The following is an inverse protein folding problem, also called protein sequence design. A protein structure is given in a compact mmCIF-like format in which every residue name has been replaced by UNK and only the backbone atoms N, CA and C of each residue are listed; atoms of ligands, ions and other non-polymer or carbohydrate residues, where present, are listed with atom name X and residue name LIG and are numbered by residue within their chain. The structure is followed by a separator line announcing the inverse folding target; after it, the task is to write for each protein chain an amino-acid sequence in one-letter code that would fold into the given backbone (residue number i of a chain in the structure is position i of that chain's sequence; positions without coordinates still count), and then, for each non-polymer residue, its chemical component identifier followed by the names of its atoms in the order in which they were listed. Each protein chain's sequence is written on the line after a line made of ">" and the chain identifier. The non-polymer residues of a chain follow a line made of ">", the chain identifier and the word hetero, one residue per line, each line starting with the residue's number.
data_IF_510571615945
#
_entry.id   IF_510571615945
#
_cell.length_a   1.000
_cell.length_b   1.000
_cell.length_c   1.000
_cell.angle_alpha   90.00
_cell.angle_beta   90.00
_cell.angle_gamma   90.00
#
_symmetry.space_group_name_H-M   'P 1'
#
loop_
_entity.id
_entity.type
_entity.pdbx_description
1 polymer ?
#
# COMPACT_ATOMS: atom_id res chain seq x y z
N UNK A 1 27.67 14.81 23.68
CA UNK A 1 27.89 13.77 22.63
C UNK A 1 26.09 14.10 22.02
N UNK A 2 25.88 14.61 21.53
CA UNK A 2 24.65 15.05 20.66
C UNK A 2 24.11 13.59 19.82
N UNK A 3 23.34 12.98 20.00
CA UNK A 3 22.80 11.52 19.29
C UNK A 3 21.37 12.65 18.56
N UNK A 4 22.06 13.15 17.86
CA UNK A 4 20.84 13.37 17.06
C UNK A 4 19.78 12.07 16.04
N UNK A 5 19.35 11.93 16.68
CA UNK A 5 18.31 10.99 16.20
C UNK A 5 17.68 10.86 14.95
N UNK A 6 18.45 11.17 13.72
CA UNK A 6 18.06 11.07 12.18
C UNK A 6 16.64 10.06 12.24
N UNK A 7 15.80 10.44 11.89
CA UNK A 7 14.68 9.96 11.50
C UNK A 7 14.88 9.23 10.50
N UNK A 8 14.87 7.58 10.44
CA UNK A 8 15.30 6.83 8.88
C UNK A 8 14.75 7.62 8.01
N UNK A 9 15.33 7.86 6.72
CA UNK A 9 14.35 7.84 5.86
C UNK A 9 14.26 6.71 4.93
N UNK A 10 14.23 6.00 5.24
CA UNK A 10 13.94 4.14 4.53
C UNK A 10 12.16 4.13 4.27
N UNK A 11 11.43 4.30 5.80
CA UNK A 11 10.38 3.97 4.90
C UNK A 11 9.51 4.87 4.56
N UNK A 12 9.74 6.41 4.52
CA UNK A 12 9.66 7.14 3.30
C UNK A 12 9.83 7.21 1.60
N UNK A 13 11.37 6.64 1.80
CA UNK A 13 11.55 6.10 0.07
C UNK A 13 10.99 4.75 0.05
N UNK A 14 10.93 3.84 0.87
CA UNK A 14 10.04 2.48 0.35
C UNK A 14 8.36 2.78 0.40
N UNK A 15 7.85 4.29 0.86
CA UNK A 15 6.59 4.25 1.25
C UNK A 15 6.22 5.09 -0.30
N UNK A 16 6.94 5.97 -0.67
CA UNK A 16 6.94 6.45 -2.55
C UNK A 16 7.04 5.56 -3.29
N UNK A 17 8.23 4.76 -3.12
CA UNK A 17 8.37 3.30 -4.57
C UNK A 17 7.19 2.69 -4.50
N UNK A 18 6.70 2.18 -2.76
CA UNK A 18 5.43 1.46 -3.30
C UNK A 18 4.02 1.90 -3.96
N UNK A 19 3.89 3.51 -3.65
CA UNK A 19 3.10 4.15 -4.02
C UNK A 19 2.90 4.40 -5.38
N UNK A 20 3.93 4.61 -6.16
CA UNK A 20 4.22 4.77 -7.45
C UNK A 20 3.90 3.52 -7.92
N UNK A 21 4.85 2.55 -7.59
CA UNK A 21 4.35 0.70 -8.14
C UNK A 21 2.83 0.79 -7.73
N UNK A 22 2.80 1.02 -6.98
CA UNK A 22 1.12 0.96 -6.36
C UNK A 22 -0.03 1.14 -7.65
N UNK A 23 0.11 2.21 -8.16
CA UNK A 23 -0.46 2.71 -9.23
C UNK A 23 -0.51 1.59 -10.49
N UNK A 24 0.11 1.27 -11.14
CA UNK A 24 -0.13 0.36 -12.26
C UNK A 24 -0.35 -0.58 -11.93
N UNK A 25 0.07 -1.64 -10.31
CA UNK A 25 -0.73 -2.55 -9.63
C UNK A 25 -1.84 -2.50 -9.71
N UNK A 26 -2.59 -1.13 -8.94
CA UNK A 26 -4.23 -1.53 -9.11
C UNK A 26 -4.56 -1.62 -10.12
N UNK A 27 -4.05 -0.70 -11.60
CA UNK A 27 -5.08 -1.37 -13.01
C UNK A 27 -4.78 -2.56 -13.37
N UNK A 28 -3.57 -3.14 -12.72
CA UNK A 28 -3.58 -4.45 -13.25
C UNK A 28 -4.56 -5.40 -12.38
N UNK A 29 -4.39 -5.04 -11.06
CA UNK A 29 -5.59 -5.84 -10.43
C UNK A 29 -6.72 -5.87 -10.81
N UNK A 30 -7.22 -4.61 -11.09
CA UNK A 30 -8.52 -4.08 -11.90
C UNK A 30 -8.86 -5.14 -13.10
N UNK A 31 -7.83 -4.90 -13.76
CA UNK A 31 -7.57 -5.81 -15.42
C UNK A 31 -8.02 -7.73 -14.61
N UNK A 32 -6.79 -7.94 -14.06
CA UNK A 32 -7.19 -9.28 -13.18
C UNK A 32 -8.40 -9.78 -12.58
N UNK A 33 -8.79 -8.96 -12.05
CA UNK A 33 -9.86 -9.53 -11.52
C UNK A 33 -10.96 -9.16 -11.90
N UNK A 34 -11.38 -8.90 -13.38
CA UNK A 34 -12.09 -8.83 -14.30
C UNK A 34 -12.06 -10.05 -15.28
N UNK A 35 -10.89 -10.43 -15.39
CA UNK A 35 -10.47 -11.30 -15.94
C UNK A 35 -10.52 -12.84 -15.09
N UNK A 36 -10.68 -12.63 -13.98
CA UNK A 36 -11.18 -13.76 -12.88
C UNK A 36 -12.39 -14.38 -12.89
N UNK A 37 -12.75 -13.22 -13.05
CA UNK A 37 -14.58 -12.93 -12.81
C UNK A 37 -15.48 -13.40 -14.01
N UNK A 38 -14.95 -13.51 -14.99
CA UNK A 38 -15.19 -13.88 -16.33
C UNK A 38 -15.42 -15.21 -16.18
N UNK A 39 -14.42 -15.96 -15.41
CA UNK A 39 -13.91 -17.34 -15.26
C UNK A 39 -14.64 -18.21 -13.80
N UNK A 40 -15.55 -17.57 -13.51
CA UNK A 40 -16.82 -17.87 -12.89
C UNK A 40 -17.49 -18.41 -13.13
N UNK A 41 -17.85 -19.67 -12.73
CA UNK A 41 -19.33 -19.99 -13.71
C UNK A 41 -21.03 -19.31 -12.83
N UNK A 42 -21.56 -18.49 -13.67
CA UNK A 42 -22.58 -17.68 -13.47
C UNK A 42 -22.92 -15.92 -13.77
N UNK A 43 -21.04 -15.47 -14.32
CA UNK A 43 -21.01 -14.72 -14.29
C UNK A 43 -21.15 -13.97 -15.69
N UNK A 44 -22.21 -12.61 -14.93
CA UNK A 44 -22.87 -11.60 -15.71
C UNK A 44 -21.87 -10.93 -15.76
N UNK A 45 -21.71 -9.82 -17.64
CA UNK A 45 -21.06 -8.92 -18.16
C UNK A 45 -20.93 -7.60 -16.81
N UNK A 46 -22.46 -7.51 -16.34
CA UNK A 46 -22.47 -6.54 -14.81
C UNK A 46 -21.25 -6.55 -14.03
N UNK A 47 -21.47 -8.32 -13.41
CA UNK A 47 -20.70 -8.50 -12.23
C UNK A 47 -19.29 -8.76 -12.37
N UNK A 48 -18.95 -8.71 -13.81
CA UNK A 48 -17.59 -9.05 -14.37
C UNK A 48 -17.29 -7.33 -13.92
N UNK A 49 -17.75 -6.37 -14.68
CA UNK A 49 -16.82 -4.95 -14.88
C UNK A 49 -17.48 -4.29 -13.11
N UNK A 50 -18.27 -4.79 -12.23
CA UNK A 50 -18.42 -4.19 -11.15
C UNK A 50 -17.13 -4.99 -9.92
N UNK A 51 -16.76 -5.81 -10.42
CA UNK A 51 -15.62 -6.84 -9.74
C UNK A 51 -14.12 -6.36 -9.88
N UNK A 52 -14.12 -6.04 -11.38
CA UNK A 52 -13.27 -5.07 -11.70
C UNK A 52 -12.88 -3.21 -11.42
N UNK A 53 -14.32 -3.30 -11.51
CA UNK A 53 -13.92 -1.48 -11.25
C UNK A 53 -13.51 -1.52 -9.23
N UNK A 54 -14.17 -1.99 -8.52
CA UNK A 54 -14.23 -2.51 -6.94
C UNK A 54 -12.70 -2.74 -6.72
N UNK A 55 -11.80 -3.54 -7.30
CA UNK A 55 -10.92 -3.99 -7.22
C UNK A 55 -9.39 -3.07 -7.56
N UNK A 56 -9.77 -2.12 -8.61
CA UNK A 56 -9.41 -1.00 -8.96
C UNK A 56 -9.01 0.20 -8.03
N UNK A 57 -10.63 0.37 -7.82
CA UNK A 57 -10.48 1.63 -6.54
C UNK A 57 -9.74 0.84 -5.14
N UNK A 58 -10.22 0.04 -4.89
CA UNK A 58 -9.58 -0.80 -3.44
C UNK A 58 -7.82 -0.84 -3.93
N UNK A 59 -7.38 -1.19 -4.62
CA UNK A 59 -5.79 -0.67 -5.24
C UNK A 59 -5.42 0.98 -5.04
N UNK A 60 -6.08 1.38 -5.56
CA UNK A 60 -6.28 2.99 -6.08
C UNK A 60 -5.70 3.55 -4.13
N UNK A 61 -6.76 3.33 -3.80
CA UNK A 61 -7.58 3.88 -2.38
C UNK A 61 -5.72 2.92 -1.37
N UNK A 62 -5.83 1.93 -1.43
CA UNK A 62 -4.49 1.63 -0.70
C UNK A 62 -2.88 2.18 -1.43
N UNK A 63 -2.96 2.45 -2.44
CA UNK A 63 -1.69 3.18 -2.75
C UNK A 63 -1.51 4.41 -2.36
N UNK A 64 -2.33 5.50 -2.39
CA UNK A 64 -2.81 6.56 -1.73
C UNK A 64 -2.71 6.62 -0.33
N UNK A 65 -3.59 5.92 0.30
CA UNK A 65 -3.34 5.65 1.75
C UNK A 65 -1.60 5.35 2.08
N UNK A 66 -1.19 4.58 1.16
CA UNK A 66 0.43 4.17 1.36
C UNK A 66 1.23 5.45 1.34
N UNK A 67 1.13 6.37 0.11
CA UNK A 67 1.56 7.26 -0.35
C UNK A 67 1.99 8.45 1.03
N UNK A 68 0.18 9.04 1.15
CA UNK A 68 0.13 9.84 2.57
C UNK A 68 0.70 9.44 3.48
N UNK A 69 0.89 8.01 3.58
CA UNK A 69 1.89 7.35 5.30
C UNK A 69 2.75 8.01 4.97
N UNK A 70 3.45 8.25 3.81
CA UNK A 70 5.27 8.24 3.72
C UNK A 70 5.67 9.51 4.56
N UNK A 71 4.36 10.51 3.23
CA UNK A 71 4.48 11.75 3.63
C UNK A 71 4.37 12.29 4.95
N UNK A 72 3.02 11.59 5.89
CA UNK A 72 3.11 13.00 7.04
C UNK A 72 3.55 11.94 8.39
N UNK A 73 4.51 10.80 7.65
CA UNK A 73 5.49 9.83 9.12
C UNK A 73 6.41 10.48 9.70
N UNK A 74 7.08 12.00 8.96
CA UNK A 74 7.37 12.90 10.24
C UNK A 74 6.73 13.48 11.22
N UNK A 75 5.54 13.51 10.87
CA UNK A 75 4.48 14.63 12.09
C UNK A 75 4.42 12.91 13.46
N UNK A 76 3.60 11.92 12.97
CA UNK A 76 3.41 11.08 13.63
C UNK A 76 3.74 9.52 13.30
N UNK A 77 5.13 9.34 13.36
CA UNK A 77 5.60 7.87 13.44
C UNK A 77 4.58 6.35 13.79
N UNK A 78 4.46 6.15 14.21
CA UNK A 78 3.72 5.14 15.25
C UNK A 78 2.02 5.68 14.43
N UNK A 79 1.66 6.21 14.36
CA UNK A 79 0.31 6.17 13.53
C UNK A 79 0.24 6.02 11.97
N UNK A 80 1.21 7.15 11.70
CA UNK A 80 1.68 6.43 9.92
C UNK A 80 1.66 5.27 9.86
N UNK A 81 2.85 4.74 10.86
CA UNK A 81 3.33 3.38 10.10
C UNK A 81 2.43 2.21 10.49
N UNK A 82 1.12 2.19 11.34
CA UNK A 82 -0.13 1.68 11.27
C UNK A 82 -0.88 1.98 9.91
N UNK A 83 -1.15 2.91 9.53
CA UNK A 83 -1.52 3.25 8.25
C UNK A 83 -1.19 2.43 7.12
N UNK A 84 0.06 2.73 6.90
CA UNK A 84 1.39 2.04 5.90
C UNK A 84 1.20 0.63 5.88
N UNK A 85 1.39 -0.05 7.29
CA UNK A 85 0.81 -1.59 7.35
C UNK A 85 -0.64 -1.74 6.69
N UNK A 86 -1.41 -1.01 7.09
CA UNK A 86 -3.11 -1.15 6.65
C UNK A 86 -3.21 -1.32 5.22
N UNK A 87 -2.36 -0.22 4.40
CA UNK A 87 -2.07 0.10 2.83
C UNK A 87 -1.55 -1.20 2.48
N UNK A 88 -0.76 -1.70 3.10
CA UNK A 88 0.04 -3.15 2.49
C UNK A 88 -1.09 -4.41 3.22
N UNK A 89 -2.11 -4.32 3.98
CA UNK A 89 -2.45 -5.68 4.29
C UNK A 89 -4.12 -5.41 3.25
N UNK A 90 -4.50 -4.10 2.62
CA UNK A 90 -5.43 -3.77 1.63
C UNK A 90 -4.69 -4.16 0.40
N UNK A 91 -3.31 -4.25 -0.02
CA UNK A 91 -2.67 -4.77 -0.95
C UNK A 91 -2.33 -5.90 -1.28
N UNK A 92 -3.00 -6.95 0.00
CA UNK A 92 -2.69 -8.41 0.15
C UNK A 92 -3.60 -8.97 -0.33
N UNK A 93 -5.25 -8.28 -0.07
CA UNK A 93 -6.50 -8.53 -0.50
C UNK A 93 -6.20 -8.23 -2.14
N UNK A 94 -5.76 -7.63 -2.93
CA UNK A 94 -5.37 -7.39 -4.02
C UNK A 94 -4.51 -8.23 -4.77
N UNK A 95 -3.71 -8.87 -3.50
CA UNK A 95 -2.94 -10.33 -3.74
C UNK A 95 -3.37 -11.47 -4.80
N UNK A 96 -5.02 -11.69 -4.45
CA UNK A 96 -6.14 -12.86 -4.65
C UNK A 96 -5.89 -12.84 -6.56
N UNK A 97 -5.82 -12.18 -7.05
CA UNK A 97 -5.33 -11.75 -8.60
C UNK A 97 -4.46 -12.46 -8.96
N UNK A 98 -3.78 -12.95 -8.31
CA UNK A 98 -2.32 -13.05 -8.78
C UNK A 98 -1.38 -12.11 -9.60
N UNK A 99 -1.22 -11.32 -8.96
CA UNK A 99 -0.57 -9.63 -9.18
C UNK A 99 0.76 -9.74 -8.52
N UNK A 100 1.69 -10.47 -9.28
CA UNK A 100 3.01 -9.88 -8.99
C UNK A 100 3.50 -9.03 -8.43
N UNK A 101 2.71 -8.06 -9.51
CA UNK A 101 3.18 -6.26 -8.55
C UNK A 101 2.56 -5.54 -7.37
N UNK A 102 1.30 -6.68 -6.95
CA UNK A 102 0.93 -6.48 -5.71
C UNK A 102 1.54 -6.85 -4.68
N UNK A 103 2.31 -8.20 -5.37
CA UNK A 103 3.29 -8.52 -3.93
C UNK A 103 4.59 -7.58 -3.88
N UNK A 104 4.99 -7.19 -5.03
CA UNK A 104 6.20 -6.23 -4.26
C UNK A 104 5.63 -4.95 -3.45
N UNK A 105 4.32 -4.41 -4.42
CA UNK A 105 4.11 -3.49 -3.53
C UNK A 105 3.76 -3.52 -1.89
N UNK A 106 3.43 -4.52 -1.43
CA UNK A 106 2.80 -5.53 -0.12
C UNK A 106 3.72 -5.86 0.86
N UNK A 107 5.23 -5.96 -0.36
CA UNK A 107 6.23 -6.40 0.76
C UNK A 107 6.82 -5.01 1.24
N UNK A 108 6.90 -3.98 0.22
CA UNK A 108 7.21 -2.58 0.45
C UNK A 108 6.74 -1.38 1.59
N UNK A 109 5.29 -1.98 1.01
CA UNK A 109 4.53 -1.23 2.66
C UNK A 109 5.04 -2.02 3.90
N UNK A 110 4.85 -3.23 3.74
CA UNK A 110 5.09 -4.22 5.31
C UNK A 110 6.38 -3.80 5.59
N UNK A 111 7.60 -3.31 4.92
CA UNK A 111 8.59 -3.25 5.78
C UNK A 111 8.17 -2.00 5.87
N UNK A 112 8.17 -1.14 5.09
CA UNK A 112 8.24 0.27 5.37
C UNK A 112 7.45 0.65 6.48
N UNK A 113 6.06 0.42 6.62
CA UNK A 113 5.46 -0.06 7.76
C UNK A 113 5.77 -0.47 8.94
N UNK A 114 6.55 -1.43 9.48
CA UNK A 114 7.04 -2.36 10.46
C UNK A 114 8.21 -1.66 10.64
N UNK A 115 9.11 -0.86 9.91
CA UNK A 115 10.26 -0.04 10.37
C UNK A 115 9.82 0.98 11.17
N UNK A 116 8.59 1.94 10.22
CA UNK A 116 8.07 3.14 10.69
C UNK A 116 7.44 2.92 12.03
N UNK A 117 7.08 1.70 12.50
CA UNK A 117 6.55 1.73 13.57
C UNK A 117 7.48 1.31 14.99
N UNK A 118 8.77 0.93 14.61
CA UNK A 118 9.70 0.53 15.46
C UNK A 118 11.02 1.80 15.60
N UNK A 119 10.76 2.99 14.82
CA UNK A 119 10.91 4.36 14.89
C UNK A 119 10.53 4.97 16.65
N UNK A 120 11.81 5.24 17.28
CA UNK A 120 11.90 5.84 18.19
C UNK A 120 11.12 7.56 18.28
N UNK A 121 10.12 8.03 18.19
CA UNK A 121 10.12 9.19 18.19
C UNK A 121 10.77 10.12 18.53
N UNK A 122 11.19 10.86 17.18
CA UNK A 122 11.85 11.95 17.65
C UNK A 122 11.29 13.22 18.61
N UNK A 123 12.51 13.41 19.59
CA UNK A 123 12.14 14.22 20.45
C UNK A 123 12.31 15.84 19.53
N UNK A 124 10.98 16.27 19.08
CA UNK A 124 11.17 17.59 18.33
C UNK A 124 11.29 18.45 19.34
N UNK A 125 12.87 18.71 19.44
CA UNK A 125 12.89 20.16 20.32
C UNK A 125 12.42 20.97 19.39
N UNK A 126 11.37 21.68 20.26
CA UNK A 126 10.65 23.04 20.29
C UNK A 126 10.82 23.84 19.05
#
# INVERSE_FOLDING_TARGET
>A
MSTQNKISNVPMILGIIGGILGLPAAICSGACAAGMSTLAEGATEQTTSAAGSTFLWIGLLAAILGLISAFLYKKNSKTWGGVMILAGVLSMITLVTFNILSLIVCILFLIGGVISLTQKKPVLAN
#
